data_IF_852761795379
#
_entry.id   IF_852761795379
#
_cell.length_a   1.000
_cell.length_b   1.000
_cell.length_c   1.000
_cell.angle_alpha   90.00
_cell.angle_beta   90.00
_cell.angle_gamma   90.00
#
_symmetry.space_group_name_H-M   'P 1'
#
loop_
_entity.id
_entity.type
_entity.pdbx_description
1 polymer ?
#
# COMPACT_ATOMS: atom_id res chain seq x y z
N UNK A 1 6.03 15.05 -12.93
CA UNK A 1 6.15 13.94 -12.68
C UNK A 1 6.69 12.79 -12.74
N UNK A 2 7.48 12.12 -12.06
CA UNK A 2 8.68 10.93 -12.67
C UNK A 2 7.98 9.85 -11.79
N UNK A 3 7.90 8.77 -13.19
CA UNK A 3 8.03 6.96 -12.53
C UNK A 3 9.35 6.55 -12.17
N UNK A 4 9.31 6.20 -10.72
CA UNK A 4 11.40 5.65 -10.00
C UNK A 4 11.11 4.36 -9.98
N UNK A 5 10.54 3.43 -10.13
CA UNK A 5 9.54 2.33 -10.13
C UNK A 5 8.28 1.50 -10.62
N UNK A 6 8.23 0.59 -11.32
CA UNK A 6 7.14 0.11 -11.82
C UNK A 6 7.17 -1.49 -11.22
N UNK A 7 6.84 -2.01 -10.61
CA UNK A 7 6.03 -3.53 -10.61
C UNK A 7 5.44 -4.45 -10.55
N UNK A 8 5.63 -5.61 -11.46
CA UNK A 8 4.39 -6.26 -12.24
C UNK A 8 4.74 -7.74 -12.05
N UNK A 9 3.44 -8.57 -11.59
CA UNK A 9 3.54 -9.68 -11.40
C UNK A 9 2.32 -10.60 -12.39
N UNK A 10 2.86 -11.68 -12.86
CA UNK A 10 1.91 -12.77 -13.70
C UNK A 10 0.93 -13.01 -13.08
N UNK A 11 -0.58 -12.86 -13.80
CA UNK A 11 -1.68 -13.24 -13.03
C UNK A 11 -2.45 -12.71 -12.18
N UNK A 12 -3.08 -12.69 -11.30
CA UNK A 12 -4.03 -11.92 -10.42
C UNK A 12 -3.10 -12.51 -8.94
N UNK A 13 -2.42 -11.24 -8.74
CA UNK A 13 -2.02 -11.05 -6.96
C UNK A 13 -2.35 -10.15 -6.94
N UNK A 14 -2.45 -10.10 -5.23
CA UNK A 14 -3.25 -8.66 -4.56
C UNK A 14 -2.00 -7.75 -4.37
N UNK A 15 -2.29 -6.17 -4.13
CA UNK A 15 -1.38 -5.38 -4.40
C UNK A 15 -0.32 -5.25 -3.13
N UNK A 16 -1.01 -5.64 -2.02
CA UNK A 16 -0.27 -5.89 -0.68
C UNK A 16 0.84 -7.04 -0.93
N UNK A 17 0.32 -7.84 -1.40
CA UNK A 17 1.48 -9.21 -1.30
C UNK A 17 2.70 -8.65 -2.39
N UNK A 18 2.13 -7.88 -3.62
CA UNK A 18 3.05 -7.74 -4.13
C UNK A 18 4.37 -6.55 -4.03
N UNK A 19 3.27 -5.65 -2.98
CA UNK A 19 3.98 -4.73 -1.98
C UNK A 19 5.34 -5.82 -1.91
N UNK A 20 4.98 -6.81 -0.65
CA UNK A 20 5.61 -7.39 0.31
C UNK A 20 6.41 -7.79 -0.47
N UNK A 21 6.11 -8.57 -1.38
CA UNK A 21 7.04 -9.31 -2.15
C UNK A 21 7.98 -8.34 -3.25
N UNK A 22 8.45 -7.43 -3.34
CA UNK A 22 8.68 -6.33 -4.11
C UNK A 22 10.44 -5.77 -3.27
N UNK A 23 10.32 -6.25 -1.97
CA UNK A 23 11.19 -6.19 -1.33
C UNK A 23 11.99 -4.71 -1.30
N UNK A 24 10.71 -3.79 -1.52
CA UNK A 24 11.46 -1.87 -1.71
C UNK A 24 11.86 -1.28 -0.27
N UNK A 25 13.10 -1.41 -0.21
CA UNK A 25 13.25 -0.46 0.91
C UNK A 25 13.09 0.70 1.10
N UNK A 26 11.95 1.53 1.26
CA UNK A 26 11.44 2.70 1.47
C UNK A 26 12.27 3.01 2.93
N UNK A 27 12.78 4.49 3.22
CA UNK A 27 12.66 4.95 4.18
C UNK A 27 11.85 5.19 4.95
N UNK A 28 11.47 5.40 6.38
CA UNK A 28 10.62 5.57 7.36
C UNK A 28 9.89 6.61 7.25
N UNK A 29 10.74 7.69 7.00
CA UNK A 29 10.27 9.26 6.65
C UNK A 29 10.05 9.58 5.66
N UNK A 30 9.68 8.76 4.60
CA UNK A 30 9.05 8.57 3.25
C UNK A 30 7.17 8.13 3.58
N UNK A 31 6.68 9.34 3.50
CA UNK A 31 4.83 9.41 3.40
C UNK A 31 4.74 8.22 2.40
N UNK A 32 3.94 7.36 2.53
CA UNK A 32 3.53 6.24 1.71
C UNK A 32 1.59 6.51 1.50
N UNK A 33 1.42 7.24 0.46
CA UNK A 33 -0.16 7.35 -0.14
C UNK A 33 -0.18 6.12 -0.83
N UNK A 34 -1.63 5.57 -0.62
CA UNK A 34 -1.93 4.36 -0.77
C UNK A 34 -3.41 3.82 -0.69
N UNK A 35 -3.91 3.29 -1.81
CA UNK A 35 -5.57 3.17 -1.89
C UNK A 35 -6.22 1.96 -0.57
N UNK A 36 -7.00 1.52 -0.94
CA UNK A 36 -7.63 0.66 0.26
C UNK A 36 -6.80 -0.94 0.01
N UNK A 37 -6.42 -1.09 -1.33
CA UNK A 37 -5.56 -2.14 -1.37
C UNK A 37 -3.96 -2.78 -0.49
N UNK A 38 -4.05 -1.50 0.29
CA UNK A 38 -2.52 -1.76 1.21
C UNK A 38 -3.21 -1.32 2.35
N UNK A 39 -4.32 -1.70 2.48
CA UNK A 39 -4.89 -2.10 3.98
C UNK A 39 -3.82 -3.11 4.95
N UNK A 40 -3.20 -2.62 6.00
CA UNK A 40 -2.29 -2.89 6.94
C UNK A 40 -0.57 -2.68 6.71
N UNK A 41 -0.69 -2.06 6.19
CA UNK A 41 0.84 -1.57 5.43
C UNK A 41 1.45 -0.83 6.94
N UNK A 42 0.39 0.58 7.41
CA UNK A 42 1.01 1.09 8.57
C UNK A 42 1.50 -0.06 9.71
N UNK A 43 0.97 -0.89 9.86
CA UNK A 43 2.17 -2.36 10.49
C UNK A 43 3.35 -2.90 10.15
N UNK A 44 3.83 -2.27 9.17
CA UNK A 44 5.16 -2.51 8.39
C UNK A 44 6.03 -0.78 7.80
N UNK A 45 5.42 0.11 7.81
CA UNK A 45 5.92 1.36 7.44
C UNK A 45 4.58 2.76 8.25
N UNK A 46 4.78 2.71 9.55
CA UNK A 46 3.79 3.53 10.23
C UNK A 46 3.56 5.21 9.63
N UNK A 47 4.54 5.64 8.93
CA UNK A 47 4.32 6.96 8.51
C UNK A 47 3.51 6.71 6.93
N UNK A 48 2.65 6.00 7.32
CA UNK A 48 1.78 5.63 5.88
C UNK A 48 0.11 6.12 6.05
N UNK A 49 -0.22 6.66 5.12
CA UNK A 49 -1.76 7.29 4.33
C UNK A 49 -2.54 6.49 3.84
N UNK A 50 -3.16 5.18 4.21
CA UNK A 50 -4.52 4.38 3.45
C UNK A 50 -5.82 5.05 4.03
N UNK A 51 -6.56 5.42 2.85
CA UNK A 51 -8.32 5.67 2.80
C UNK A 51 -9.10 4.88 3.67
N UNK A 52 -9.50 4.74 5.15
CA UNK A 52 -10.52 3.76 5.41
C UNK A 52 -11.85 3.90 5.25
N UNK A 53 -11.93 2.70 4.40
CA UNK A 53 -13.32 2.16 4.36
C UNK A 53 -14.65 2.68 5.45
N UNK A 54 -15.73 3.82 4.88
CA UNK A 54 -16.73 4.35 5.79
C UNK A 54 -17.09 3.02 5.94
N UNK A 55 -17.80 3.20 7.22
CA UNK A 55 -18.69 1.93 8.14
C UNK A 55 -20.14 2.43 7.57
N UNK A 56 -20.74 1.11 6.83
CA UNK A 56 -22.17 1.53 6.60
C UNK A 56 -22.74 1.49 8.02
N UNK A 57 -23.37 3.08 7.34
CA UNK A 57 -24.50 2.81 9.00
C UNK A 57 -25.36 1.83 9.10
N UNK A 58 -25.42 1.94 10.09
CA UNK A 58 -26.88 0.79 10.28
C UNK A 58 -28.49 1.74 10.35
N UNK A 59 -29.25 1.47 9.68
CA UNK A 59 -30.25 1.83 10.03
C UNK A 59 -31.28 0.47 11.23
#
# INVERSE_FOLDING_TARGET
MRVICVRCEKGRVHDFRLWKESKIRLNKEIEILGDKGYQGIQKLHQNSQIPHKKRKKKN
#
